data_IF_335706490388
#
_entry.id   IF_335706490388
#
_cell.length_a   1.000
_cell.length_b   1.000
_cell.length_c   1.000
_cell.angle_alpha   90.00
_cell.angle_beta   90.00
_cell.angle_gamma   90.00
#
_symmetry.space_group_name_H-M   'P 1'
#
loop_
_entity.id
_entity.type
_entity.pdbx_description
1 polymer ?
#
# COMPACT_ATOMS: atom_id res chain seq x y z
N UNK A 1 28.17 -37.31 67.31
CA UNK A 1 29.18 -37.58 66.33
C UNK A 1 27.84 -37.96 64.99
N UNK A 2 27.27 -37.32 64.22
CA UNK A 2 26.63 -37.15 63.04
C UNK A 2 26.72 -35.32 62.46
N UNK A 3 27.71 -35.10 61.86
CA UNK A 3 27.48 -33.76 61.10
C UNK A 3 27.23 -33.92 59.53
N UNK A 4 25.57 -33.05 60.32
CA UNK A 4 25.00 -32.77 58.93
C UNK A 4 25.38 -31.90 57.85
N UNK A 5 26.00 -31.45 57.29
CA UNK A 5 26.20 -30.30 55.95
C UNK A 5 25.23 -30.08 55.53
N UNK A 6 24.65 -29.21 55.25
CA UNK A 6 23.74 -28.45 54.60
C UNK A 6 24.71 -27.44 53.71
N UNK A 7 24.26 -27.98 52.36
CA UNK A 7 24.99 -26.75 51.60
C UNK A 7 23.23 -25.67 51.39
N UNK A 8 23.47 -24.62 50.88
CA UNK A 8 22.34 -23.93 50.30
C UNK A 8 22.16 -23.76 49.27
N UNK A 9 21.67 -24.48 48.45
CA UNK A 9 20.56 -24.93 47.53
C UNK A 9 19.18 -23.89 47.57
N UNK A 10 19.43 -22.76 46.56
CA UNK A 10 19.62 -22.05 44.97
C UNK A 10 19.33 -20.65 45.08
N UNK A 11 20.59 -20.52 44.15
CA UNK A 11 20.42 -19.56 43.39
C UNK A 11 19.56 -19.09 42.68
N UNK A 12 18.35 -18.71 42.74
CA UNK A 12 16.85 -18.45 42.11
C UNK A 12 17.46 -17.41 41.38
N UNK A 13 18.11 -17.63 39.74
CA UNK A 13 18.71 -17.05 38.98
C UNK A 13 17.19 -15.89 38.88
N UNK A 14 16.88 -14.79 39.38
CA UNK A 14 16.37 -13.98 38.75
C UNK A 14 16.83 -13.35 36.89
N UNK A 15 17.03 -14.30 36.37
CA UNK A 15 16.88 -13.91 35.09
C UNK A 15 15.73 -12.92 34.68
N UNK A 16 15.40 -11.67 35.11
CA UNK A 16 14.45 -10.42 34.82
C UNK A 16 14.68 -10.90 33.15
N UNK A 17 13.66 -11.44 32.20
CA UNK A 17 13.32 -11.49 31.11
C UNK A 17 13.34 -9.47 31.39
N UNK A 18 13.77 -9.35 30.64
CA UNK A 18 13.58 -7.63 30.06
C UNK A 18 13.15 -8.32 28.67
N UNK A 19 11.85 -8.67 28.98
CA UNK A 19 11.17 -8.06 27.62
C UNK A 19 11.57 -7.24 27.00
N UNK A 20 12.24 -6.35 26.10
CA UNK A 20 12.02 -5.42 25.69
C UNK A 20 11.08 -5.75 24.53
N UNK A 21 10.06 -5.03 25.02
CA UNK A 21 9.01 -4.89 24.56
C UNK A 21 9.71 -3.37 23.35
N UNK A 22 10.10 -3.82 22.34
CA UNK A 22 10.53 -2.96 21.33
C UNK A 22 9.33 -2.67 20.87
N UNK A 23 8.66 -1.78 20.79
CA UNK A 23 7.26 -1.07 20.38
C UNK A 23 8.03 -0.95 18.78
N UNK A 24 7.48 -1.81 18.39
CA UNK A 24 7.70 -2.07 16.38
C UNK A 24 7.00 -0.42 16.50
N UNK A 25 7.39 0.60 16.70
CA UNK A 25 6.95 1.86 15.98
C UNK A 25 6.53 1.78 14.75
N UNK A 26 4.96 1.71 14.48
CA UNK A 26 4.69 1.76 13.00
C UNK A 26 5.60 2.24 11.75
N UNK A 27 5.69 2.25 10.32
CA UNK A 27 5.93 2.98 9.80
C UNK A 27 5.88 4.34 9.49
N UNK A 28 6.65 5.04 9.68
CA UNK A 28 6.35 6.69 9.13
C UNK A 28 5.61 6.74 7.84
N UNK A 29 4.68 7.05 7.58
CA UNK A 29 3.90 7.21 6.47
C UNK A 29 3.50 8.90 6.45
N UNK A 30 3.78 9.71 5.24
CA UNK A 30 3.76 11.05 4.71
C UNK A 30 2.53 10.54 3.96
N UNK A 31 1.37 11.65 4.22
CA UNK A 31 0.28 11.69 3.74
C UNK A 31 0.13 13.15 2.56
N UNK A 32 0.61 13.57 1.77
CA UNK A 32 0.39 14.63 0.73
C UNK A 32 -1.24 15.04 0.38
N UNK A 33 -1.57 15.69 0.95
CA UNK A 33 -3.08 16.76 0.77
C UNK A 33 -3.27 18.00 1.01
N UNK A 34 -4.27 17.98 0.39
CA UNK A 34 -4.67 19.60 0.68
C UNK A 34 -5.64 20.16 1.12
N UNK A 35 -6.57 18.78 1.25
CA UNK A 35 -7.74 19.29 2.37
C UNK A 35 -7.46 18.07 3.49
N UNK A 36 -6.20 18.21 5.04
CA UNK A 36 -6.43 16.98 5.71
C UNK A 36 -8.03 16.96 6.60
N UNK A 37 -8.55 17.68 6.29
CA UNK A 37 -9.71 17.51 7.26
C UNK A 37 -10.71 16.78 6.54
N UNK A 38 -10.86 16.47 5.31
CA UNK A 38 -11.97 15.51 4.14
C UNK A 38 -10.74 14.27 4.51
N UNK A 39 -9.41 13.83 4.60
CA UNK A 39 -9.09 13.30 5.05
C UNK A 39 -8.84 12.39 6.58
N UNK A 40 -9.25 13.45 7.60
CA UNK A 40 -9.00 12.31 8.92
C UNK A 40 -9.58 11.41 8.89
N UNK A 41 -10.26 10.49 8.18
CA UNK A 41 -10.96 9.37 8.08
C UNK A 41 -9.69 8.48 8.03
N UNK A 42 -9.00 8.74 6.70
CA UNK A 42 -7.75 8.01 6.31
C UNK A 42 -6.69 8.15 7.31
N UNK A 43 -6.06 9.21 7.62
CA UNK A 43 -5.32 9.57 8.89
C UNK A 43 -5.20 8.37 10.30
N UNK A 44 -6.86 9.02 10.63
CA UNK A 44 -6.85 7.84 11.97
C UNK A 44 -7.18 6.04 11.53
N UNK A 45 -7.21 5.47 10.14
CA UNK A 45 -7.37 4.27 10.10
C UNK A 45 -5.75 3.97 9.78
N UNK A 46 -4.45 5.07 9.43
CA UNK A 46 -3.02 4.68 9.27
C UNK A 46 -2.89 4.53 10.60
N UNK A 47 -3.46 5.49 11.23
CA UNK A 47 -2.77 5.60 12.76
C UNK A 47 -3.30 4.46 13.85
N UNK A 48 -4.32 4.21 13.59
CA UNK A 48 -5.35 2.46 14.13
C UNK A 48 -4.44 1.81 13.83
N UNK A 49 -3.77 1.30 12.79
CA UNK A 49 -3.02 0.12 12.31
C UNK A 49 -1.00 0.75 13.30
N UNK A 50 -1.15 1.68 13.71
CA UNK A 50 0.01 1.78 14.60
C UNK A 50 1.40 2.32 13.90
N UNK A 51 1.41 3.18 12.78
CA UNK A 51 1.99 3.85 11.50
C UNK A 51 1.90 5.41 12.53
N UNK A 52 2.65 5.90 12.10
CA UNK A 52 2.81 7.54 12.43
C UNK A 52 2.85 8.24 10.83
N UNK A 53 1.58 9.37 11.48
CA UNK A 53 0.75 9.90 10.13
C UNK A 53 1.29 11.97 10.12
N UNK A 54 2.18 11.96 8.91
CA UNK A 54 2.83 13.53 8.50
C UNK A 54 1.61 14.01 7.64
N UNK A 55 1.40 14.89 7.42
CA UNK A 55 0.44 15.51 6.32
C UNK A 55 0.96 16.95 6.11
N UNK A 56 1.32 17.28 4.37
CA UNK A 56 1.38 18.30 3.97
C UNK A 56 1.41 18.09 2.33
N UNK A 57 1.21 19.77 1.98
CA UNK A 57 0.82 20.05 0.69
C UNK A 57 1.57 19.91 0.04
N UNK A 58 3.10 19.63 -0.29
CA UNK A 58 4.07 19.47 -1.18
C UNK A 58 3.89 19.75 -2.73
N UNK A 59 2.97 21.14 -3.00
CA UNK A 59 3.19 21.43 -3.99
C UNK A 59 4.03 22.40 -5.30
N UNK A 60 4.98 22.64 -4.93
CA UNK A 60 6.23 23.38 -5.30
C UNK A 60 7.67 22.65 -4.96
N UNK A 61 7.71 21.10 -5.42
CA UNK A 61 8.68 20.03 -5.17
C UNK A 61 10.28 20.58 -5.97
N UNK A 62 10.15 21.64 -7.13
CA UNK A 62 11.18 22.25 -8.01
C UNK A 62 12.01 23.31 -7.29
N UNK A 63 10.71 23.70 -6.33
CA UNK A 63 11.83 25.05 -5.89
C UNK A 63 12.31 25.10 -4.20
N UNK A 64 11.54 23.72 -3.62
CA UNK A 64 12.05 23.64 -2.15
C UNK A 64 12.68 22.13 -1.76
N UNK A 65 13.87 21.94 -2.00
CA UNK A 65 14.69 20.85 -2.20
C UNK A 65 14.41 19.93 -0.69
N UNK A 66 14.10 21.00 0.33
CA UNK A 66 13.93 20.38 1.80
C UNK A 66 12.67 19.25 1.73
N UNK A 67 11.23 19.78 0.68
CA UNK A 67 10.54 18.76 0.83
C UNK A 67 11.12 17.33 0.38
N UNK A 68 11.77 17.45 -0.53
CA UNK A 68 12.51 16.63 -1.50
C UNK A 68 12.91 15.33 -0.60
N UNK A 69 13.92 15.85 0.58
CA UNK A 69 14.02 15.40 1.59
C UNK A 69 13.85 14.72 2.63
N UNK A 70 12.21 15.21 2.91
CA UNK A 70 11.53 15.35 3.83
C UNK A 70 10.51 13.89 3.09
N UNK A 71 10.36 13.81 1.57
CA UNK A 71 9.52 13.03 1.32
C UNK A 71 10.20 11.46 1.47
N UNK A 72 11.74 11.69 0.56
CA UNK A 72 12.42 10.45 1.09
C UNK A 72 13.35 10.10 2.49
N UNK A 73 12.56 10.79 3.20
CA UNK A 73 12.34 10.40 4.74
C UNK A 73 11.61 9.37 5.36
N UNK A 74 10.48 9.98 4.56
CA UNK A 74 9.25 8.39 4.72
C UNK A 74 9.05 7.30 4.62
N UNK A 75 8.89 6.35 5.20
CA UNK A 75 8.82 5.19 4.87
C UNK A 75 7.78 4.55 3.55
N UNK A 76 6.83 5.40 3.24
CA UNK A 76 5.83 5.41 2.72
C UNK A 76 5.00 7.02 2.25
N UNK A 77 5.26 7.09 0.87
CA UNK A 77 4.18 8.74 0.89
C UNK A 77 2.81 8.42 0.14
N UNK A 78 2.03 9.22 0.29
CA UNK A 78 0.71 8.82 -0.21
C UNK A 78 0.53 9.82 -0.49
N UNK A 79 -0.23 9.97 -1.42
CA UNK A 79 -0.90 10.85 -2.28
C UNK A 79 -2.26 11.12 -2.38
N UNK A 80 -3.29 11.58 -1.58
CA UNK A 80 -4.35 11.88 -1.70
C UNK A 80 -5.28 11.77 -2.36
N UNK A 81 -6.59 11.73 -3.17
CA UNK A 81 -7.36 12.04 -4.07
C UNK A 81 -7.28 13.48 -3.75
N UNK A 82 -7.43 14.19 -2.52
CA UNK A 82 -7.79 15.30 -2.14
C UNK A 82 -6.60 16.32 -2.74
N UNK A 83 -6.03 16.32 -3.61
CA UNK A 83 -4.84 16.95 -4.25
C UNK A 83 -5.37 17.27 -5.45
N UNK A 84 -5.26 18.68 -5.72
CA UNK A 84 -5.69 19.44 -7.02
C UNK A 84 -4.60 19.45 -7.84
N UNK A 85 -4.68 18.53 -9.22
CA UNK A 85 -3.87 17.99 -9.92
C UNK A 85 -2.76 18.73 -10.41
N UNK A 86 -3.94 20.20 -10.63
CA UNK A 86 -3.07 21.47 -11.79
C UNK A 86 -1.73 21.85 -10.82
N UNK A 87 -1.88 21.55 -9.54
CA UNK A 87 -0.93 22.39 -8.32
C UNK A 87 0.56 20.91 -8.37
N UNK A 88 0.74 20.49 -8.66
CA UNK A 88 1.49 19.09 -8.66
C UNK A 88 2.51 18.93 -10.53
N UNK A 89 2.48 19.49 -11.18
CA UNK A 89 2.67 19.94 -12.70
C UNK A 89 3.38 20.99 -13.28
N UNK A 90 3.27 21.55 -12.27
CA UNK A 90 3.20 23.15 -12.77
C UNK A 90 4.39 23.31 -13.90
N UNK A 91 5.34 22.63 -14.05
CA UNK A 91 6.78 22.26 -15.16
C UNK A 91 7.14 21.26 -15.23
N UNK A 92 8.30 21.27 -15.87
CA UNK A 92 9.09 19.69 -15.95
C UNK A 92 9.79 19.23 -14.69
N UNK A 93 10.20 19.91 -14.78
CA UNK A 93 11.21 19.91 -13.17
C UNK A 93 10.75 19.64 -12.23
N UNK A 94 9.45 20.51 -11.79
CA UNK A 94 8.71 19.68 -10.66
C UNK A 94 7.87 18.20 -11.00
N UNK A 95 7.62 17.78 -12.12
CA UNK A 95 7.48 16.50 -12.35
C UNK A 95 8.73 15.42 -12.29
N UNK A 96 9.62 15.53 -13.27
CA UNK A 96 11.00 15.09 -12.11
C UNK A 96 11.57 15.07 -11.01
N UNK A 97 11.17 15.91 -10.30
CA UNK A 97 11.47 15.69 -8.33
C UNK A 97 10.53 14.96 -7.95
N UNK A 98 9.04 14.95 -8.63
CA UNK A 98 8.21 13.68 -7.94
C UNK A 98 8.37 12.52 -8.58
N UNK A 99 8.86 12.23 -9.74
CA UNK A 99 9.31 10.87 -10.45
C UNK A 99 10.89 10.52 -9.33
N UNK A 100 11.70 11.60 -9.07
CA UNK A 100 13.30 11.18 -8.53
C UNK A 100 13.13 10.89 -7.00
N UNK A 101 11.70 10.96 -6.28
CA UNK A 101 12.10 9.74 -5.01
C UNK A 101 12.04 8.87 -4.94
N UNK A 102 13.03 8.36 -3.62
CA UNK A 102 13.43 7.24 -3.61
C UNK A 102 12.83 6.79 -2.91
N UNK A 103 11.85 7.20 -2.16
CA UNK A 103 10.97 6.71 -1.31
C UNK A 103 9.37 5.57 -1.65
N UNK A 104 8.95 5.00 -1.62
CA UNK A 104 7.79 3.82 -2.12
C UNK A 104 6.30 4.86 -2.10
N UNK A 105 5.85 5.56 -3.26
CA UNK A 105 4.80 6.31 -3.42
C UNK A 105 2.99 5.46 -3.88
N UNK A 106 2.61 5.53 -3.05
CA UNK A 106 1.11 5.31 -3.61
C UNK A 106 0.45 6.51 -4.11
N UNK A 107 -0.19 6.90 -5.55
CA UNK A 107 -0.54 7.90 -6.22
C UNK A 107 -2.56 7.62 -6.11
N UNK A 108 -3.09 8.07 -4.87
CA UNK A 108 -4.69 8.01 -5.02
C UNK A 108 -5.22 8.88 -6.10
N UNK A 109 -4.56 9.70 -6.77
CA UNK A 109 -5.27 10.91 -8.16
C UNK A 109 -4.64 10.62 -9.38
N UNK A 110 -5.96 10.07 -9.79
CA UNK A 110 -5.93 9.63 -11.38
C UNK A 110 -5.67 10.77 -12.00
N UNK A 111 -5.90 12.54 -12.02
CA UNK A 111 -5.49 12.91 -12.73
C UNK A 111 -4.37 13.57 -12.63
N UNK A 112 -3.78 13.43 -11.87
CA UNK A 112 -2.19 13.44 -11.37
C UNK A 112 -1.75 12.63 -12.08
N UNK A 113 -2.18 11.50 -12.45
CA UNK A 113 -0.97 10.55 -13.32
C UNK A 113 -0.99 10.34 -14.88
N UNK A 114 -2.14 11.26 -15.33
CA UNK A 114 -2.10 11.40 -16.65
C UNK A 114 -0.39 12.18 -17.46
N UNK A 115 -0.60 12.33 -18.62
CA UNK A 115 0.94 12.63 -19.93
C UNK A 115 1.00 13.84 -19.92
N UNK A 116 -0.29 14.93 -19.35
CA UNK A 116 -0.28 16.32 -19.05
C UNK A 116 -0.15 16.71 -17.75
N UNK A 117 0.45 15.70 -16.69
CA UNK A 117 0.66 16.15 -15.61
C UNK A 117 1.75 15.01 -14.90
N UNK A 118 1.89 14.32 -13.80
CA UNK A 118 3.53 13.30 -14.24
C UNK A 118 3.60 12.41 -14.59
N UNK A 119 2.76 11.96 -16.31
CA UNK A 119 2.56 11.19 -17.34
C UNK A 119 3.66 9.83 -16.79
N UNK A 120 2.67 9.40 -15.63
CA UNK A 120 3.27 7.70 -15.67
C UNK A 120 2.09 7.04 -16.37
N UNK A 121 1.21 7.42 -17.02
CA UNK A 121 0.05 6.92 -17.99
C UNK A 121 0.41 7.58 -19.69
N UNK A 122 0.22 7.24 -20.31
CA UNK A 122 0.27 7.65 -21.64
C UNK A 122 -0.99 7.69 -21.92
N UNK A 123 -2.51 8.97 -21.49
CA UNK A 123 -3.17 9.25 -21.75
C UNK A 123 -3.71 10.72 -20.73
N UNK A 124 -4.02 11.53 -21.61
CA UNK A 124 -4.55 12.52 -20.84
C UNK A 124 -6.37 12.17 -20.20
N UNK A 125 -6.60 11.01 -20.86
CA UNK A 125 -8.31 11.09 -20.45
C UNK A 125 -8.26 9.81 -19.09
N UNK A 126 -9.45 10.73 -18.62
CA UNK A 126 -9.06 9.79 -16.71
C UNK A 126 -11.50 9.52 -17.27
N UNK A 127 -11.30 8.24 -17.05
CA UNK A 127 -12.79 8.29 -16.80
C UNK A 127 -13.66 8.06 -15.33
N UNK A 128 -14.68 8.92 -15.44
CA UNK A 128 -15.68 8.89 -14.27
C UNK A 128 -16.54 8.08 -14.34
N UNK A 129 -16.63 7.29 -15.20
CA UNK A 129 -17.91 6.07 -15.06
C UNK A 129 -17.92 4.98 -14.16
N UNK A 130 -19.17 4.70 -14.16
CA UNK A 130 -19.84 4.35 -12.38
C UNK A 130 -19.82 2.77 -11.85
N UNK A 131 -18.44 2.35 -13.29
CA UNK A 131 -18.49 0.80 -12.97
C UNK A 131 -18.26 0.77 -11.48
N UNK A 132 -18.59 0.07 -10.39
CA UNK A 132 -18.39 -0.55 -8.97
C UNK A 132 -17.40 -1.09 -8.62
N UNK A 133 -17.14 -2.31 -9.63
CA UNK A 133 -16.65 -3.48 -9.74
C UNK A 133 -15.23 -3.34 -10.16
N UNK A 134 -14.11 -3.98 -9.06
CA UNK A 134 -13.32 -4.17 -9.68
C UNK A 134 -12.65 -5.65 -9.77
N UNK A 135 -11.81 -6.23 -10.79
CA UNK A 135 -11.30 -7.69 -10.74
C UNK A 135 -9.90 -7.55 -11.42
N UNK A 136 -9.37 -8.99 -11.30
CA UNK A 136 -7.84 -8.84 -11.93
C UNK A 136 -8.04 -8.82 -13.65
N UNK A 137 -6.90 -8.28 -14.34
CA UNK A 137 -6.71 -8.35 -15.63
C UNK A 137 -7.33 -9.60 -16.22
N UNK A 138 -7.85 -9.70 -17.22
CA UNK A 138 -8.44 -11.38 -18.31
C UNK A 138 -6.65 -12.02 -18.04
N UNK A 139 -6.96 -13.52 -17.84
CA UNK A 139 -5.65 -13.95 -18.32
C UNK A 139 -4.78 -13.72 -17.27
N UNK A 140 -4.68 -13.20 -15.73
CA UNK A 140 -4.41 -13.32 -14.68
C UNK A 140 -4.83 -14.98 -13.99
N UNK A 141 -3.70 -15.62 -13.60
CA UNK A 141 -3.53 -17.20 -13.29
C UNK A 141 -3.46 -17.09 -11.77
N UNK A 142 -2.57 -15.80 -11.00
CA UNK A 142 -2.99 -16.05 -9.89
C UNK A 142 -3.31 -14.88 -8.95
N UNK A 143 -3.74 -15.00 -7.84
CA UNK A 143 -4.08 -13.92 -7.32
C UNK A 143 -2.89 -13.08 -6.44
N UNK A 144 -2.78 -11.77 -6.59
CA UNK A 144 -1.89 -10.25 -6.68
C UNK A 144 -2.09 -10.53 -5.07
N UNK A 145 -1.02 -10.24 -4.46
CA UNK A 145 -1.01 -10.04 -2.45
C UNK A 145 -1.99 -8.85 -2.79
N UNK A 146 -2.22 -7.95 -3.36
CA UNK A 146 -2.81 -6.70 -2.69
C UNK A 146 -4.39 -6.83 -3.17
N UNK A 147 -5.08 -8.14 -3.58
CA UNK A 147 -6.40 -8.68 -3.85
C UNK A 147 -6.66 -9.91 -2.49
N UNK A 148 -5.48 -10.33 -2.07
CA UNK A 148 -5.56 -11.02 -0.57
C UNK A 148 -6.28 -10.69 0.41
N UNK A 149 -7.21 -11.71 0.61
CA UNK A 149 -8.33 -11.45 1.34
C UNK A 149 -9.56 -10.66 1.24
N UNK A 150 -9.37 -9.43 0.79
CA UNK A 150 -10.91 -8.99 0.03
C UNK A 150 -11.27 -9.68 -0.78
N UNK A 151 -13.08 -9.97 0.02
CA UNK A 151 -14.03 -10.60 -0.32
C UNK A 151 -14.87 -10.24 -1.30
N UNK A 152 -15.36 -10.68 -1.93
CA UNK A 152 -16.26 -10.40 -3.42
C UNK A 152 -17.52 -10.22 -2.76
N UNK A 153 -18.41 -8.87 -2.88
CA UNK A 153 -19.69 -8.65 -3.00
C UNK A 153 -20.79 -10.02 -3.06
N UNK A 154 -21.51 -10.42 -2.55
CA UNK A 154 -22.52 -11.52 -2.30
C UNK A 154 -23.66 -10.98 -3.64
N UNK A 155 -23.49 -10.03 -4.07
CA UNK A 155 -24.77 -9.48 -5.11
C UNK A 155 -24.55 -9.39 -6.30
N UNK A 156 -23.43 -10.62 -7.19
CA UNK A 156 -23.36 -10.68 -8.60
C UNK A 156 -22.63 -12.04 -8.91
N UNK A 157 -22.97 -13.07 -8.34
CA UNK A 157 -23.05 -14.49 -8.66
C UNK A 157 -23.63 -14.63 -10.04
N UNK A 158 -24.18 -13.53 -10.86
CA UNK A 158 -25.50 -14.12 -11.73
C UNK A 158 -24.72 -13.52 -13.38
N UNK A 159 -23.49 -12.47 -13.51
CA UNK A 159 -23.20 -12.38 -14.96
C UNK A 159 -22.15 -13.58 -15.39
N UNK A 160 -22.99 -14.05 -16.46
CA UNK A 160 -22.22 -14.68 -17.09
C UNK A 160 -21.27 -14.48 -18.28
N UNK A 161 -21.09 -13.51 -18.17
CA UNK A 161 -19.86 -12.75 -19.27
C UNK A 161 -18.41 -12.40 -18.31
N UNK A 162 -18.37 -12.44 -16.92
CA UNK A 162 -17.47 -11.91 -16.41
C UNK A 162 -16.08 -12.59 -16.04
N UNK A 163 -15.17 -11.56 -16.10
CA UNK A 163 -13.75 -11.90 -15.99
C UNK A 163 -13.52 -13.19 -14.57
N UNK A 164 -12.71 -14.53 -15.15
CA UNK A 164 -13.02 -15.53 -13.86
C UNK A 164 -12.61 -14.81 -12.53
N UNK A 165 -13.59 -15.00 -12.00
CA UNK A 165 -13.05 -14.78 -10.24
C UNK A 165 -12.27 -15.60 -9.58
N UNK A 166 -11.37 -14.92 -10.06
CA UNK A 166 -9.58 -15.27 -9.11
C UNK A 166 -9.87 -14.25 -7.64
N UNK A 167 -10.04 -13.00 -8.18
CA UNK A 167 -10.29 -12.01 -6.80
C UNK A 167 -11.57 -11.65 -7.26
N UNK A 168 -12.90 -11.48 -6.43
CA UNK A 168 -14.25 -11.88 -7.26
C UNK A 168 -14.36 -10.31 -6.64
N UNK A 169 -16.09 -9.84 -7.46
CA UNK A 169 -15.80 -7.99 -7.77
C UNK A 169 -16.09 -7.74 -6.52
N UNK A 170 -15.20 -6.64 -6.34
CA UNK A 170 -15.01 -6.00 -5.12
C UNK A 170 -15.55 -4.15 -5.81
N UNK A 171 -16.60 -3.80 -4.87
CA UNK A 171 -17.30 -2.71 -5.01
C UNK A 171 -16.27 -1.72 -4.54
N UNK A 172 -15.89 -1.20 -5.70
CA UNK A 172 -14.97 0.04 -5.39
C UNK A 172 -16.18 1.51 -5.52
N UNK A 173 -16.79 1.86 -4.68
CA UNK A 173 -17.73 3.70 -4.64
C UNK A 173 -16.45 4.52 -4.85
N UNK A 174 -15.67 4.76 -5.99
CA UNK A 174 -15.00 5.94 -6.34
C UNK A 174 -15.77 7.14 -6.52
N UNK A 175 -15.40 8.34 -5.89
CA UNK A 175 -16.44 9.37 -6.10
C UNK A 175 -15.38 9.97 -7.36
N UNK A 176 -16.51 10.45 -8.67
CA UNK A 176 -16.20 10.45 -9.96
C UNK A 176 -14.64 10.78 -10.17
N UNK A 177 -14.18 10.56 -10.97
CA UNK A 177 -13.05 10.63 -11.39
C UNK A 177 -12.28 9.87 -10.71
N UNK A 178 -11.36 8.87 -11.27
CA UNK A 178 -9.88 8.23 -10.80
C UNK A 178 -9.29 7.01 -11.30
N UNK A 179 -10.51 6.66 -12.69
CA UNK A 179 -9.62 5.61 -13.21
C UNK A 179 -8.73 5.93 -14.55
N UNK A 180 -8.03 5.29 -14.98
CA UNK A 180 -7.03 4.92 -15.87
C UNK A 180 -7.48 4.31 -16.77
N UNK A 181 -7.90 4.93 -18.35
CA UNK A 181 -8.49 3.79 -19.49
C UNK A 181 -7.18 2.25 -19.59
N UNK A 182 -7.46 1.51 -19.51
CA UNK A 182 -6.74 0.30 -20.11
C UNK A 182 -6.30 0.25 -21.51
N UNK A 183 -5.70 0.10 -21.75
CA UNK A 183 -5.07 -0.03 -23.44
C UNK A 183 -3.44 -0.42 -23.14
N UNK A 184 -3.15 -1.33 -23.68
CA UNK A 184 -1.86 -2.22 -23.72
C UNK A 184 -0.48 -1.79 -23.92
N UNK A 185 -0.45 -0.95 -23.31
CA UNK A 185 1.07 -0.01 -23.21
C UNK A 185 0.96 1.31 -22.81
N UNK A 186 -0.18 2.12 -22.37
CA UNK A 186 -0.93 2.89 -21.72
C UNK A 186 -0.02 3.44 -20.14
N UNK A 187 0.65 2.00 -19.74
CA UNK A 187 1.34 2.24 -18.16
C UNK A 187 2.59 1.79 -18.57
N UNK A 188 3.56 1.43 -19.68
CA UNK A 188 4.66 1.51 -19.88
C UNK A 188 5.18 0.07 -19.47
N UNK A 189 6.00 -0.04 -18.67
CA UNK A 189 6.55 -0.84 -17.61
C UNK A 189 6.05 -1.61 -17.06
N UNK A 190 4.86 -0.48 -16.32
CA UNK A 190 3.79 -0.93 -15.27
C UNK A 190 3.03 -2.19 -15.50
N UNK A 191 2.89 -2.82 -14.23
CA UNK A 191 1.91 -3.98 -14.09
C UNK A 191 0.60 -3.32 -13.68
N UNK A 192 -0.81 -4.17 -14.55
CA UNK A 192 -1.83 -3.33 -14.14
C UNK A 192 -2.55 -4.70 -13.06
N UNK A 193 -2.64 -4.80 -12.18
CA UNK A 193 -3.23 -5.45 -10.64
C UNK A 193 -4.79 -5.37 -10.76
N UNK A 194 -5.36 -4.54 -11.17
CA UNK A 194 -6.82 -4.08 -11.19
C UNK A 194 -7.46 -3.49 -11.93
N UNK A 195 -8.13 -3.77 -12.48
CA UNK A 195 -9.17 -3.62 -13.82
C UNK A 195 -10.71 -3.52 -13.25
N UNK A 196 -11.34 -2.10 -14.11
CA UNK A 196 -12.81 -2.72 -13.73
C UNK A 196 -13.04 -3.74 -14.46
N UNK A 197 -14.51 -4.34 -13.87
CA UNK A 197 -14.80 -5.45 -14.41
C UNK A 197 -16.30 -5.40 -15.54
N UNK A 198 -15.34 -4.76 -16.24
CA UNK A 198 -16.24 -4.31 -17.75
C UNK A 198 -15.32 -5.28 -18.18
N UNK A 199 -15.40 -6.05 -19.20
CA UNK A 199 -14.03 -6.63 -20.82
C UNK A 199 -13.76 -5.34 -21.59
N UNK A 200 -15.36 -4.99 -21.64
CA UNK A 200 -15.18 -4.25 -22.74
C UNK A 200 -14.55 -2.40 -22.68
N UNK A 201 -14.72 -2.16 -21.11
CA UNK A 201 -14.28 -0.89 -20.67
C UNK A 201 -12.99 -1.06 -19.69
N UNK A 202 -12.01 -1.94 -19.67
CA UNK A 202 -11.40 -1.73 -18.89
C UNK A 202 -10.74 -0.78 -17.96
N UNK A 203 -11.04 -0.21 -16.69
CA UNK A 203 -10.44 0.76 -15.95
C UNK A 203 -9.34 0.36 -15.34
N UNK A 204 -8.38 0.67 -15.47
CA UNK A 204 -7.22 0.41 -13.90
C UNK A 204 -7.42 1.25 -12.98
N UNK A 205 -7.29 0.45 -11.95
CA UNK A 205 -7.51 0.87 -10.77
C UNK A 205 -6.55 0.67 -9.74
N UNK A 206 -6.09 -1.07 -10.40
CA UNK A 206 -4.18 -0.68 -9.38
C UNK A 206 -3.36 -0.72 -10.26
N UNK A 207 -2.25 -0.42 -10.36
CA UNK A 207 -1.27 -0.67 -11.23
C UNK A 207 0.21 -0.14 -10.12
N UNK A 208 1.46 -1.13 -10.45
CA UNK A 208 2.77 -1.22 -9.72
C UNK A 208 3.70 -0.84 -10.78
N UNK A 209 4.71 0.14 -10.37
CA UNK A 209 5.97 0.11 -11.10
C UNK A 209 7.15 -0.16 -10.08
N UNK A 210 8.05 -0.46 -10.59
CA UNK A 210 9.40 -1.10 -9.82
C UNK A 210 10.02 0.44 -9.69
N UNK A 211 10.96 0.75 -8.93
CA UNK A 211 12.07 1.60 -8.95
C UNK A 211 12.61 1.13 -10.16
N UNK A 212 13.18 2.10 -10.93
CA UNK A 212 14.04 2.61 -12.63
C UNK A 212 12.98 1.99 -13.80
N UNK A 213 11.72 1.39 -13.25
CA UNK A 213 10.85 1.22 -14.70
C UNK A 213 10.74 2.65 -15.36
N UNK A 214 10.16 2.32 -16.55
CA UNK A 214 9.80 3.42 -17.28
C UNK A 214 7.92 3.80 -17.27
N UNK A 215 7.51 4.80 -16.85
CA UNK A 215 5.93 5.00 -16.99
C UNK A 215 5.40 4.97 -18.27
N UNK A 216 4.59 4.96 -18.33
CA UNK A 216 3.84 5.05 -19.98
C UNK A 216 4.71 6.30 -21.04
N UNK A 217 4.32 7.10 -20.35
CA UNK A 217 4.79 8.31 -20.89
C UNK A 217 6.46 8.56 -21.02
N UNK A 218 7.37 7.86 -21.02
CA UNK A 218 8.50 7.56 -20.72
C UNK A 218 9.42 8.33 -19.54
N UNK A 219 8.91 8.34 -18.26
CA UNK A 219 9.51 8.83 -17.22
C UNK A 219 9.99 7.91 -16.55
N UNK A 220 11.42 7.46 -15.95
CA UNK A 220 11.88 6.86 -15.09
C UNK A 220 12.13 7.02 -13.69
N UNK A 221 11.37 6.14 -13.11
CA UNK A 221 11.45 6.42 -11.76
C UNK A 221 12.51 6.25 -10.82
N UNK A 222 12.40 7.17 -9.69
CA UNK A 222 13.09 6.96 -8.72
C UNK A 222 12.54 5.94 -7.60
N UNK A 223 11.82 5.37 -7.64
CA UNK A 223 11.66 4.40 -6.25
C UNK A 223 10.03 3.64 -6.65
N UNK A 224 9.55 3.15 -6.33
CA UNK A 224 8.93 2.00 -6.50
C UNK A 224 7.51 2.75 -6.37
N UNK A 225 6.23 2.81 -7.14
CA UNK A 225 5.27 3.10 -7.33
C UNK A 225 4.40 2.41 -7.67
N UNK A 226 2.87 2.95 -6.66
CA UNK A 226 1.64 2.13 -6.80
C UNK A 226 0.49 3.26 -7.36
N UNK A 227 -0.35 3.31 -8.22
CA UNK A 227 -1.31 3.71 -8.70
C UNK A 227 -2.11 3.03 -7.49
N UNK A 228 -3.10 3.29 -6.63
CA UNK A 228 -4.62 3.12 -6.25
C UNK A 228 -5.67 3.95 -6.08
N UNK A 229 -6.76 4.01 -6.88
CA UNK A 229 -7.64 4.93 -7.11
C UNK A 229 -8.28 5.85 -6.25
N UNK A 230 -7.82 6.00 -5.14
CA UNK A 230 -8.65 6.54 -3.68
C UNK A 230 -9.56 7.58 -4.05
N UNK A 231 -11.05 6.99 -3.11
CA UNK A 231 -11.99 7.97 -3.11
C UNK A 231 -11.46 9.38 -2.72
N UNK A 232 -12.28 10.54 -2.91
CA UNK A 232 -12.14 12.00 -2.20
C UNK A 232 -12.21 11.47 -0.63
N UNK A 233 -13.34 11.12 -0.13
CA UNK A 233 -13.46 10.59 1.18
C UNK A 233 -13.01 9.43 1.64
N UNK A 234 -12.38 8.53 2.35
CA UNK A 234 -11.76 7.33 2.53
C UNK A 234 -13.02 6.47 3.25
N UNK A 235 -13.96 7.06 4.22
CA UNK A 235 -15.18 6.51 4.49
C UNK A 235 -16.11 5.92 3.03
N UNK A 236 -15.91 6.47 2.18
CA UNK A 236 -16.65 5.99 1.03
C UNK A 236 -16.59 4.63 0.74
N UNK A 237 -15.00 4.03 1.42
CA UNK A 237 -14.89 2.68 0.89
C UNK A 237 -15.96 1.71 1.26
N UNK A 238 -15.57 0.59 0.47
CA UNK A 238 -16.10 -0.99 1.30
C UNK A 238 -15.69 -1.14 1.58
N UNK A 239 -15.60 -2.27 2.91
CA UNK A 239 -14.62 -3.12 3.57
C UNK A 239 -13.69 -3.74 2.57
N UNK A 240 -13.59 -4.41 1.51
CA UNK A 240 -13.27 -5.13 0.56
C UNK A 240 -11.60 -3.39 -0.15
N UNK A 241 -12.28 -2.51 -0.27
CA UNK A 241 -11.39 -1.46 -0.81
C UNK A 241 -10.37 -1.08 0.80
N UNK A 242 -10.92 -1.03 1.68
CA UNK A 242 -10.04 -0.99 3.09
C UNK A 242 -8.77 -2.26 2.95
N UNK A 243 -9.58 -3.42 2.76
CA UNK A 243 -8.47 -4.61 2.62
C UNK A 243 -7.94 -4.89 1.61
N UNK A 244 -7.61 -3.65 0.39
CA UNK A 244 -6.81 -3.70 -0.46
C UNK A 244 -5.57 -2.73 -0.03
N UNK A 245 -6.00 -1.81 0.19
CA UNK A 245 -5.87 -0.56 0.70
C UNK A 245 -4.55 -0.58 1.54
N UNK A 246 -4.93 -1.58 3.05
CA UNK A 246 -4.05 -2.27 3.62
C UNK A 246 -2.97 -3.34 3.18
N UNK A 247 -3.51 -4.00 2.35
CA UNK A 247 -2.44 -4.89 1.57
C UNK A 247 -1.56 -4.16 0.97
N UNK A 248 -1.70 -3.28 0.22
CA UNK A 248 -0.91 -2.09 -0.75
C UNK A 248 -0.04 -1.31 0.36
N UNK A 249 -0.52 -1.12 1.47
CA UNK A 249 0.43 -0.12 2.58
C UNK A 249 1.63 -1.60 2.93
N UNK A 250 1.05 -2.07 3.45
CA UNK A 250 2.14 -3.56 4.18
C UNK A 250 3.05 -4.39 3.15
N UNK A 251 2.33 -4.08 1.75
CA UNK A 251 3.55 -4.35 0.73
C UNK A 251 4.15 -3.62 0.79
N UNK A 252 3.63 -2.75 0.23
CA UNK A 252 4.88 -1.25 -0.14
C UNK A 252 5.55 -1.26 1.02
N UNK A 253 5.45 -1.45 2.05
CA UNK A 253 6.59 -0.93 3.46
C UNK A 253 7.60 -2.59 3.82
N UNK A 254 6.98 -3.48 2.70
CA UNK A 254 7.69 -4.90 3.40
C UNK A 254 7.52 -5.34 4.64
N UNK A 255 6.35 -5.34 4.78
CA UNK A 255 5.88 -5.79 6.26
C UNK A 255 4.96 -7.18 6.14
N UNK A 256 5.80 -8.27 6.43
CA UNK A 256 6.01 -9.75 6.02
C UNK A 256 3.95 -9.93 6.45
N UNK A 257 2.72 -10.20 6.08
CA UNK A 257 1.83 -10.74 5.74
C UNK A 257 1.59 -11.60 7.74
N UNK A 258 0.58 -11.04 8.26
CA UNK A 258 0.88 -11.28 10.20
C UNK A 258 0.82 -12.93 10.29
N UNK A 259 0.59 -13.69 8.88
CA UNK A 259 0.71 -15.00 9.18
C UNK A 259 1.70 -15.66 9.30
N UNK A 260 2.52 -14.86 8.33
CA UNK A 260 4.23 -14.85 8.18
C UNK A 260 4.73 -14.92 9.46
N UNK A 261 4.46 -13.80 10.73
CA UNK A 261 4.77 -13.16 11.94
C UNK A 261 4.35 -14.69 12.85
N UNK A 262 3.36 -15.28 13.03
CA UNK A 262 2.76 -15.86 13.73
C UNK A 262 3.46 -17.44 13.34
N UNK A 263 4.03 -17.98 12.30
CA UNK A 263 4.73 -18.87 12.16
C UNK A 263 6.26 -18.62 12.91
N UNK A 264 6.95 -17.75 12.49
CA UNK A 264 8.05 -17.59 13.60
C UNK A 264 7.63 -17.69 14.88
N UNK A 265 6.91 -17.21 15.69
CA UNK A 265 6.34 -17.76 16.95
C UNK A 265 6.42 -18.65 17.36
N UNK A 266 6.11 -19.49 16.91
CA UNK A 266 5.57 -20.87 17.46
C UNK A 266 6.74 -21.69 17.35
N UNK A 267 7.58 -21.33 16.06
CA UNK A 267 9.35 -22.19 15.59
C UNK A 267 10.09 -21.99 16.76
N UNK A 268 10.28 -20.70 16.91
CA UNK A 268 11.07 -19.96 18.07
C UNK A 268 10.59 -20.71 19.79
N UNK A 269 9.02 -21.14 19.82
CA UNK A 269 8.71 -21.45 21.37
C UNK A 269 8.94 -22.74 20.98
N UNK A 270 8.83 -23.73 19.89
CA UNK A 270 9.30 -24.82 20.03
C UNK A 270 10.67 -25.21 20.00
N UNK A 271 11.25 -24.71 19.39
CA UNK A 271 13.03 -24.47 19.06
C UNK A 271 13.17 -24.44 20.76
N UNK A 272 13.12 -23.41 21.77
CA UNK A 272 13.46 -23.11 23.00
C UNK A 272 12.85 -24.32 24.08
N UNK A 273 11.94 -25.03 23.91
CA UNK A 273 11.36 -26.83 24.74
C UNK A 273 12.10 -27.43 24.39
N UNK A 274 12.11 -27.68 22.84
CA UNK A 274 13.52 -29.18 22.17
C UNK A 274 15.00 -28.84 22.94
N UNK A 275 15.58 -27.75 22.94
CA UNK A 275 16.61 -27.46 23.70
C UNK A 275 16.57 -27.94 25.62
N UNK A 276 15.57 -27.69 25.69
CA UNK A 276 15.40 -27.96 27.41
C UNK A 276 15.74 -30.03 27.93
N UNK A 277 14.87 -30.68 26.30
CA UNK A 277 15.33 -31.76 26.49
C UNK A 277 16.35 -32.90 26.33
N UNK A 278 17.64 -31.78 25.96
CA UNK A 278 18.59 -32.72 25.49
C UNK A 278 19.74 -32.55 26.74
N UNK A 279 19.59 -31.63 27.97
CA UNK A 279 20.41 -31.45 28.89
C UNK A 279 20.29 -31.95 30.07
N UNK A 280 19.27 -32.96 29.97
CA UNK A 280 18.54 -33.86 31.30
C UNK A 280 19.04 -35.24 31.15
N UNK A 281 19.95 -35.92 30.45
CA UNK A 281 20.20 -36.92 30.40
C UNK A 281 21.53 -37.17 30.55
#
# INVERSE_FOLDING_TARGET
>A
MTCFFRLPLTVAFLAAVCSFSTFCEGASILLVTQDATRDADLIAHLESLGHAVTTGSFSELDTTPADIATLNTADLVVVTRNTNSGDYASNAEEVAAWDSLTSPLVLGNGYISRNTRWSWVDTGNIQENYGLDISAPVGTTATHPFLAGALPNEDFLTDPGASPAISGLMKYRPSSSTDIPDGGGVMGDGDTIAVRNNASVPNVYIASWNASEMTGSGNVLGGDRVFYALPEDFSNFQPAGITIFDNIVNSTLGIPEPSSLAILSIVGLAGAVAFRSRLGS
#
